data_IF_992281352681
#
_entry.id   IF_992281352681
#
_cell.length_a   1.000
_cell.length_b   1.000
_cell.length_c   1.000
_cell.angle_alpha   90.00
_cell.angle_beta   90.00
_cell.angle_gamma   90.00
#
_symmetry.space_group_name_H-M   'P 1'
#
loop_
_entity.id
_entity.type
_entity.pdbx_description
1 polymer ?
#
# COMPACT_ATOMS: atom_id res chain seq x y z
N UNK A 1 17.22 8.01 -2.13
CA UNK A 1 17.43 7.22 -2.36
C UNK A 1 17.63 5.95 -1.38
N UNK A 2 16.45 5.60 -1.38
CA UNK A 2 15.72 4.32 -1.88
C UNK A 2 15.44 3.14 -2.12
N UNK A 3 15.52 1.93 -0.85
CA UNK A 3 15.88 0.20 -1.58
C UNK A 3 15.11 -0.11 -2.67
N UNK A 4 15.91 0.07 -3.53
CA UNK A 4 15.64 -0.64 -4.72
C UNK A 4 15.61 -1.98 -4.37
N UNK A 5 14.03 -2.98 -4.27
CA UNK A 5 13.80 -4.12 -4.91
C UNK A 5 15.10 -4.49 -5.81
N UNK A 6 15.89 -4.44 -6.17
CA UNK A 6 16.89 -5.38 -7.07
C UNK A 6 16.60 -6.62 -6.54
N UNK A 7 15.56 -7.80 -7.74
CA UNK A 7 15.52 -9.00 -7.22
C UNK A 7 17.14 -8.92 -8.02
N UNK A 8 18.70 -9.67 -7.65
CA UNK A 8 19.61 -10.59 -8.18
C UNK A 8 19.58 -11.34 -8.18
N UNK A 9 19.48 -12.11 -8.87
CA UNK A 9 19.80 -13.61 -9.36
C UNK A 9 21.55 -13.65 -9.13
N UNK A 10 21.76 -14.51 -8.53
CA UNK A 10 23.28 -14.66 -8.32
C UNK A 10 23.29 -15.78 -9.35
N UNK A 11 24.96 -15.07 -10.48
CA UNK A 11 25.39 -15.73 -11.64
C UNK A 11 25.85 -16.89 -11.76
N UNK A 12 25.56 -18.08 -10.20
CA UNK A 12 26.24 -19.71 -10.23
C UNK A 12 24.92 -20.27 -10.70
N UNK A 13 23.68 -19.94 -10.40
CA UNK A 13 22.57 -20.64 -10.90
C UNK A 13 21.87 -21.51 -9.69
N UNK A 14 22.51 -20.98 -8.93
CA UNK A 14 21.80 -21.19 -7.67
C UNK A 14 20.53 -20.65 -6.89
N UNK A 15 19.59 -21.00 -6.81
CA UNK A 15 18.23 -19.77 -6.19
C UNK A 15 18.35 -20.01 -4.92
N UNK A 16 18.61 -18.45 -4.45
CA UNK A 16 18.58 -17.89 -3.20
C UNK A 16 17.54 -16.98 -3.76
N UNK A 17 16.38 -16.54 -2.82
CA UNK A 17 15.42 -15.43 -2.80
C UNK A 17 16.37 -14.72 -2.00
N UNK A 18 16.68 -13.45 -2.52
CA UNK A 18 17.50 -12.39 -1.80
C UNK A 18 16.45 -11.16 -2.00
N UNK A 19 16.05 -11.35 -0.66
CA UNK A 19 15.23 -9.82 -0.43
C UNK A 19 16.58 -8.77 0.07
N UNK A 20 16.41 -7.81 -0.78
CA UNK A 20 17.84 -6.80 -0.45
C UNK A 20 17.15 -5.65 0.86
N UNK A 21 16.00 -5.98 0.98
CA UNK A 21 16.02 -5.30 2.20
C UNK A 21 16.53 -5.56 3.95
N UNK A 22 16.84 -6.51 3.74
CA UNK A 22 17.55 -6.98 5.20
C UNK A 22 18.97 -6.93 4.45
N UNK A 23 19.90 -6.53 3.82
CA UNK A 23 21.22 -6.35 3.60
C UNK A 23 21.33 -5.27 4.82
N UNK A 24 21.98 -5.57 5.77
CA UNK A 24 22.19 -4.72 7.23
C UNK A 24 23.50 -3.81 6.16
N UNK A 25 23.13 -2.60 6.41
CA UNK A 25 24.48 -1.54 6.39
C UNK A 25 24.21 -1.26 7.64
N UNK A 26 25.00 -1.70 8.07
CA UNK A 26 25.55 -1.09 9.57
C UNK A 26 26.27 0.62 9.47
N UNK A 27 25.76 1.33 10.03
CA UNK A 27 26.50 2.44 10.26
C UNK A 27 25.68 3.68 9.21
N UNK A 28 24.62 3.89 8.85
CA UNK A 28 23.89 5.04 7.86
C UNK A 28 24.81 6.53 8.88
N UNK A 29 25.18 6.79 10.05
CA UNK A 29 25.31 7.93 10.72
C UNK A 29 26.50 8.15 10.56
N UNK A 30 27.54 7.88 9.76
CA UNK A 30 29.26 8.74 9.99
C UNK A 30 29.65 7.97 8.65
N UNK A 31 29.67 8.36 7.43
CA UNK A 31 31.13 8.52 6.65
C UNK A 31 32.00 7.21 6.16
N UNK A 32 31.13 6.11 6.66
CA UNK A 32 32.06 4.76 6.00
C UNK A 32 31.55 4.45 4.86
N UNK A 33 32.30 3.43 4.28
CA UNK A 33 32.45 2.91 3.20
C UNK A 33 31.32 2.13 3.18
N UNK A 34 30.14 2.06 1.85
CA UNK A 34 29.09 1.20 1.98
C UNK A 34 29.86 -0.14 1.16
N UNK A 35 29.97 -0.88 2.07
CA UNK A 35 30.76 -2.18 1.66
C UNK A 35 29.79 -3.16 2.19
N UNK A 36 29.32 -4.07 1.59
CA UNK A 36 28.60 -5.53 1.67
C UNK A 36 29.31 -5.98 2.73
N UNK A 37 28.37 -6.08 4.12
CA UNK A 37 29.45 -7.16 5.05
C UNK A 37 28.89 -8.69 5.01
N UNK A 38 27.58 -9.05 4.64
CA UNK A 38 26.92 -10.32 5.32
C UNK A 38 25.95 -10.34 4.15
N UNK A 39 25.39 -11.60 3.74
CA UNK A 39 23.98 -11.38 3.05
C UNK A 39 23.06 -13.17 4.35
N UNK A 40 22.06 -12.65 4.64
CA UNK A 40 21.16 -13.08 5.37
C UNK A 40 20.14 -13.78 4.54
N UNK A 41 19.58 -14.89 5.02
CA UNK A 41 19.16 -16.32 4.21
C UNK A 41 17.83 -16.08 5.33
N UNK A 42 16.61 -15.35 5.66
CA UNK A 42 15.93 -15.92 6.32
C UNK A 42 14.89 -17.15 6.35
N UNK A 43 14.82 -17.54 5.03
CA UNK A 43 14.71 -19.26 4.85
C UNK A 43 14.77 -20.39 5.62
N UNK A 44 16.54 -20.02 6.37
CA UNK A 44 17.49 -20.76 6.69
C UNK A 44 16.82 -20.09 8.33
N UNK A 45 15.97 -19.30 8.51
CA UNK A 45 15.96 -18.79 10.06
C UNK A 45 15.39 -20.41 10.93
N UNK A 46 15.77 -20.77 11.70
CA UNK A 46 15.20 -22.16 12.10
C UNK A 46 14.16 -21.83 12.32
N UNK A 47 13.36 -20.81 12.56
CA UNK A 47 12.21 -20.46 13.08
C UNK A 47 10.57 -19.92 12.91
N UNK A 48 11.35 -19.38 11.10
CA UNK A 48 10.40 -18.91 10.14
C UNK A 48 10.48 -19.42 8.65
N UNK A 49 9.80 -20.42 8.33
CA UNK A 49 9.37 -20.84 7.19
C UNK A 49 8.98 -19.60 6.25
N UNK A 50 9.50 -18.55 5.52
CA UNK A 50 9.19 -17.55 5.16
C UNK A 50 10.13 -17.76 3.24
N UNK A 51 9.29 -17.88 2.20
CA UNK A 51 9.64 -17.88 0.95
C UNK A 51 9.78 -16.73 0.62
N UNK A 52 9.01 -15.48 0.72
CA UNK A 52 8.75 -13.86 0.30
C UNK A 52 8.28 -12.83 1.20
N UNK A 53 9.01 -12.11 1.19
CA UNK A 53 8.41 -11.08 2.26
C UNK A 53 8.64 -9.65 1.67
N UNK A 54 7.75 -8.57 2.25
CA UNK A 54 7.67 -7.61 1.76
C UNK A 54 9.18 -6.91 1.87
N UNK A 55 9.35 -5.87 1.60
CA UNK A 55 10.21 -4.17 1.38
C UNK A 55 9.90 -3.29 2.30
N UNK A 56 9.03 -3.37 2.94
CA UNK A 56 8.07 -2.26 3.72
C UNK A 56 8.13 -2.88 5.44
N UNK A 57 9.34 -3.12 5.92
CA UNK A 57 9.07 -3.06 7.51
C UNK A 57 8.74 -2.51 8.01
N UNK A 58 8.29 -2.51 9.60
CA UNK A 58 8.12 -1.19 10.37
C UNK A 58 8.80 -1.52 11.27
N UNK A 59 9.77 -0.27 11.46
CA UNK A 59 10.64 -0.12 13.21
C UNK A 59 9.47 0.83 14.08
N UNK A 60 9.21 -0.41 15.35
CA UNK A 60 8.96 0.37 16.31
C UNK A 60 9.87 1.10 17.26
N UNK A 61 9.30 2.24 18.02
CA UNK A 61 10.28 3.15 19.13
C UNK A 61 10.87 2.08 20.08
N UNK A 62 10.68 0.51 20.52
CA UNK A 62 11.13 0.13 21.22
C UNK A 62 12.22 -0.93 20.32
N UNK A 63 12.19 -0.41 19.11
CA UNK A 63 12.98 -1.61 18.24
C UNK A 63 12.96 -3.06 17.58
N UNK A 64 11.27 -3.16 17.67
CA UNK A 64 10.68 -4.23 17.54
C UNK A 64 10.43 -4.24 16.13
N UNK A 65 11.31 -5.50 14.84
CA UNK A 65 10.13 -5.21 13.65
C UNK A 65 9.63 -6.08 13.12
N UNK A 66 8.49 -5.19 12.56
CA UNK A 66 7.37 -6.35 12.07
C UNK A 66 7.89 -5.95 9.79
N UNK A 67 7.77 -7.75 9.64
CA UNK A 67 7.15 -7.52 8.34
C UNK A 67 6.27 -8.84 7.76
N UNK A 68 5.36 -8.22 6.58
CA UNK A 68 4.82 -10.11 6.14
C UNK A 68 5.98 -10.75 5.44
N UNK A 69 5.30 -11.99 5.64
CA UNK A 69 5.88 -12.96 4.61
C UNK A 69 5.04 -14.05 4.22
N UNK A 70 5.14 -14.66 2.98
CA UNK A 70 4.37 -15.52 2.82
C UNK A 70 5.44 -17.20 3.32
N UNK A 71 4.37 -18.28 3.87
CA UNK A 71 4.56 -19.41 4.01
C UNK A 71 4.69 -20.06 3.18
N UNK A 72 4.65 -21.45 3.12
CA UNK A 72 4.13 -22.15 1.96
C UNK A 72 3.66 -24.00 3.55
N UNK A 73 2.26 -24.01 3.93
CA UNK A 73 2.40 -24.88 4.88
C UNK A 73 1.35 -26.39 3.99
N UNK A 74 1.32 -27.57 5.04
CA UNK A 74 0.76 -28.27 4.28
C UNK A 74 -0.97 -27.97 4.32
N UNK A 75 -1.21 -27.37 4.54
CA UNK A 75 -2.90 -26.60 4.57
C UNK A 75 -3.28 -25.40 3.21
N UNK A 76 -1.86 -25.41 2.84
CA UNK A 76 -1.92 -24.29 2.17
C UNK A 76 -0.87 -22.99 2.56
N UNK A 77 -0.85 -21.83 1.30
CA UNK A 77 0.12 -20.85 1.68
C UNK A 77 -1.00 -19.61 2.90
N UNK A 78 0.21 -19.15 3.12
CA UNK A 78 -0.44 -18.28 5.03
C UNK A 78 0.49 -16.96 4.21
N UNK A 79 -0.22 -15.98 4.71
CA UNK A 79 0.17 -14.37 4.67
C UNK A 79 0.59 -14.50 6.44
N UNK A 80 2.25 -14.29 6.93
CA UNK A 80 2.41 -13.98 8.63
C UNK A 80 2.79 -12.97 8.52
N UNK A 81 2.93 -12.06 9.63
CA UNK A 81 3.57 -10.97 10.36
C UNK A 81 4.54 -11.43 11.16
N UNK A 82 5.61 -11.56 10.67
CA UNK A 82 6.81 -11.65 11.44
C UNK A 82 7.19 -10.70 12.29
N UNK A 83 7.54 -10.78 13.35
CA UNK A 83 8.26 -10.17 14.61
C UNK A 83 9.98 -10.33 15.04
N UNK A 84 10.76 -9.63 14.38
CA UNK A 84 12.03 -9.31 14.77
C UNK A 84 12.66 -8.60 16.05
N UNK A 85 13.19 -8.72 16.83
CA UNK A 85 13.46 -8.48 18.15
C UNK A 85 14.70 -8.09 18.44
N UNK A 86 15.28 -6.79 18.97
CA UNK A 86 16.58 -6.25 19.17
C UNK A 86 17.64 -7.20 19.73
N UNK A 87 18.58 -7.12 19.06
CA UNK A 87 19.89 -8.24 19.64
C UNK A 87 19.37 -7.89 21.23
N UNK A 88 20.09 -9.26 21.89
CA UNK A 88 20.15 -9.28 23.21
C UNK A 88 21.21 -10.56 23.51
N UNK A 89 21.89 -10.00 24.75
CA UNK A 89 22.45 -10.85 25.49
C UNK A 89 21.78 -12.44 26.64
N UNK A 90 21.91 -13.54 25.86
CA UNK A 90 20.97 -14.37 26.71
C UNK A 90 22.44 -15.67 27.47
N UNK A 91 21.96 -15.16 28.94
CA UNK A 91 22.76 -16.47 29.43
C UNK A 91 22.20 -18.36 29.78
N UNK A 92 23.07 -18.60 28.63
CA UNK A 92 22.96 -19.94 29.17
C UNK A 92 22.51 -20.97 30.22
N UNK A 93 21.71 -22.24 30.13
CA UNK A 93 21.85 -22.92 31.51
C UNK A 93 23.51 -23.60 32.23
N UNK A 94 24.58 -23.23 31.33
CA UNK A 94 25.84 -23.11 31.83
C UNK A 94 26.28 -21.85 32.06
N UNK A 95 25.79 -20.98 32.52
CA UNK A 95 26.11 -19.74 32.57
C UNK A 95 26.67 -18.60 31.56
N UNK A 96 27.08 -19.15 30.31
CA UNK A 96 28.26 -18.79 29.04
C UNK A 96 26.73 -17.48 28.66
N UNK A 97 27.10 -16.59 27.98
CA UNK A 97 26.59 -15.21 27.71
C UNK A 97 26.87 -16.16 25.96
N UNK A 98 25.28 -16.24 25.59
CA UNK A 98 25.14 -16.08 24.43
C UNK A 98 24.88 -14.92 23.34
N UNK A 99 25.18 -13.94 22.80
CA UNK A 99 24.35 -13.26 21.80
C UNK A 99 23.91 -13.91 20.66
N UNK A 100 22.10 -13.53 20.91
CA UNK A 100 21.19 -13.53 20.48
C UNK A 100 21.04 -12.40 19.28
N UNK A 101 20.95 -12.78 17.57
CA UNK A 101 20.95 -11.70 16.72
C UNK A 101 19.44 -11.54 16.35
N UNK A 102 18.84 -10.90 16.34
CA UNK A 102 18.18 -10.31 15.25
C UNK A 102 16.78 -11.64 14.49
N UNK A 103 17.59 -12.53 13.59
CA UNK A 103 17.29 -13.38 13.03
C UNK A 103 17.31 -14.50 13.56
N UNK A 104 17.91 -14.45 14.75
CA UNK A 104 17.45 -15.74 15.35
C UNK A 104 16.45 -15.76 15.91
N UNK A 105 16.00 -14.68 16.58
CA UNK A 105 15.04 -14.55 17.03
C UNK A 105 13.60 -14.32 16.57
N UNK A 106 13.71 -14.82 14.93
CA UNK A 106 12.07 -14.33 14.68
C UNK A 106 11.66 -15.09 14.83
N UNK A 107 10.17 -14.34 15.09
CA UNK A 107 8.46 -15.23 15.38
C UNK A 107 7.78 -14.35 14.65
N UNK A 108 6.54 -15.61 14.05
CA UNK A 108 5.46 -15.28 13.66
C UNK A 108 4.24 -14.82 14.81
N UNK A 109 3.85 -13.92 14.81
CA UNK A 109 3.23 -13.02 15.71
C UNK A 109 1.61 -13.31 15.25
N UNK A 110 1.80 -13.13 13.98
CA UNK A 110 -0.02 -13.52 12.81
C UNK A 110 -0.29 -13.62 11.91
N UNK A 111 -0.83 -14.17 11.78
CA UNK A 111 -1.12 -15.36 10.48
C UNK A 111 -2.54 -15.18 9.86
N UNK A 112 -2.36 -14.99 8.36
CA UNK A 112 -3.79 -15.00 8.01
C UNK A 112 -3.42 -16.19 6.47
N UNK A 113 -4.95 -17.58 6.24
CA UNK A 113 -4.36 -17.84 4.93
C UNK A 113 -4.91 -17.29 3.63
N UNK A 114 -3.99 -17.97 2.67
CA UNK A 114 -4.40 -17.16 1.27
C UNK A 114 -5.80 -17.42 0.50
N UNK A 115 -6.52 -16.93 0.26
CA UNK A 115 -8.04 -17.33 -0.14
C UNK A 115 -7.43 -17.95 -1.47
N UNK A 116 -6.41 -18.62 -2.45
CA UNK A 116 -5.93 -19.22 -3.46
C UNK A 116 -4.85 -19.74 -3.19
N UNK A 117 -5.05 -21.42 -3.60
CA UNK A 117 -4.47 -22.55 -2.64
C UNK A 117 -2.56 -22.48 -3.27
N UNK A 118 -3.51 -22.08 -4.77
CA UNK A 118 -1.92 -22.13 -5.44
C UNK A 118 -1.32 -20.91 -6.11
N UNK A 119 -1.94 -19.80 -6.05
CA UNK A 119 -1.92 -18.20 -6.01
C UNK A 119 -1.90 -17.28 -5.45
N UNK A 120 -0.61 -17.19 -4.19
CA UNK A 120 -0.65 -16.33 -3.19
C UNK A 120 -1.02 -14.88 -4.07
N UNK A 121 -1.80 -13.84 -3.31
CA UNK A 121 -1.79 -12.12 -3.24
C UNK A 121 0.29 -12.14 -3.46
N UNK A 122 0.55 -11.26 -4.44
CA UNK A 122 1.22 -10.52 -4.25
C UNK A 122 1.02 -9.20 -3.31
N UNK A 123 1.91 -8.83 -2.59
CA UNK A 123 1.55 -8.34 -1.50
C UNK A 123 3.00 -6.79 -1.27
N UNK A 124 3.10 -5.41 -1.49
CA UNK A 124 3.94 -5.07 -1.47
C UNK A 124 4.21 -4.21 0.33
N UNK A 125 2.95 -4.07 0.66
CA UNK A 125 3.20 -3.37 1.91
C UNK A 125 2.21 -4.04 2.95
N UNK A 126 1.92 -3.78 4.04
CA UNK A 126 1.10 -3.94 5.34
C UNK A 126 0.91 -3.23 5.72
N UNK A 127 -0.76 -3.10 6.55
CA UNK A 127 -0.55 -2.11 7.58
C UNK A 127 -0.06 -2.39 9.19
N UNK A 128 -0.29 -1.87 10.29
CA UNK A 128 0.18 -1.98 11.43
C UNK A 128 -0.79 -0.54 12.04
N UNK A 129 -1.19 -1.00 13.09
CA UNK A 129 -2.07 0.54 14.21
C UNK A 129 -1.58 -0.52 15.67
N UNK A 130 -2.03 0.48 16.58
CA UNK A 130 -1.69 0.09 17.86
C UNK A 130 -2.17 -1.28 18.46
N UNK A 131 -2.76 -1.73 17.81
CA UNK A 131 -3.76 -2.98 17.83
C UNK A 131 -3.64 -4.09 17.03
N UNK A 132 -3.93 -3.89 15.78
CA UNK A 132 -4.23 -4.74 14.70
C UNK A 132 -3.10 -4.46 13.92
N UNK A 133 -2.74 -5.54 13.28
CA UNK A 133 -2.15 -5.44 11.54
C UNK A 133 -3.53 -5.77 10.62
N UNK A 134 -2.91 -5.13 9.26
CA UNK A 134 -3.94 -5.12 8.16
C UNK A 134 -3.26 -5.58 7.19
N UNK A 135 -3.77 -6.75 6.45
CA UNK A 135 -2.97 -7.52 5.30
C UNK A 135 -4.29 -7.29 4.27
N UNK A 136 -4.01 -6.10 2.98
CA UNK A 136 -4.85 -6.43 2.04
C UNK A 136 -4.50 -7.08 0.62
N UNK A 137 -4.95 -7.93 0.98
CA UNK A 137 -5.21 -9.55 -0.21
C UNK A 137 -5.74 -8.96 -1.62
N UNK A 138 -4.49 -8.44 -2.34
CA UNK A 138 -5.37 -7.80 -3.51
C UNK A 138 -5.33 -8.71 -4.87
N UNK A 139 -6.09 -8.74 -5.58
CA UNK A 139 -6.17 -9.36 -7.22
C UNK A 139 -5.36 -9.68 -7.75
N UNK A 140 -3.97 -8.88 -7.50
CA UNK A 140 -2.75 -10.23 -8.27
C UNK A 140 -1.99 -10.67 -7.53
N UNK A 141 -2.05 -11.77 -8.20
CA UNK A 141 -1.44 -13.24 -7.70
C UNK A 141 -0.13 -14.00 -8.00
N UNK A 142 0.79 -14.53 -7.30
CA UNK A 142 2.12 -15.50 -7.86
C UNK A 142 1.66 -16.45 -8.14
N UNK A 143 1.37 -16.86 -9.42
CA UNK A 143 1.20 -18.42 -9.59
C UNK A 143 1.88 -19.14 -9.41
N UNK A 144 2.19 -20.75 -8.83
CA UNK A 144 3.07 -21.58 -7.93
C UNK A 144 3.57 -22.33 -9.46
N UNK A 145 2.29 -22.75 -10.17
CA UNK A 145 2.71 -23.46 -11.54
C UNK A 145 3.23 -22.23 -12.18
N UNK A 146 2.68 -21.18 -12.67
CA UNK A 146 3.45 -20.08 -13.14
C UNK A 146 5.11 -19.75 -13.11
N UNK A 147 5.46 -19.71 -11.93
CA UNK A 147 6.71 -20.22 -11.38
C UNK A 147 7.26 -20.61 -11.65
N UNK A 148 6.86 -22.07 -11.98
CA UNK A 148 7.80 -23.47 -12.19
C UNK A 148 7.90 -23.74 -13.62
N UNK A 149 6.68 -23.46 -14.83
CA UNK A 149 7.08 -22.72 -15.92
C UNK A 149 8.05 -21.65 -16.35
N UNK A 150 7.88 -20.73 -15.65
CA UNK A 150 8.83 -19.69 -16.04
C UNK A 150 10.14 -19.93 -15.68
N UNK A 151 10.21 -20.60 -14.43
CA UNK A 151 11.72 -21.40 -14.06
C UNK A 151 12.40 -22.20 -15.05
N UNK A 152 11.09 -23.33 -15.06
CA UNK A 152 11.87 -24.10 -16.70
C UNK A 152 11.94 -23.73 -18.25
N UNK A 153 11.29 -22.28 -18.02
CA UNK A 153 11.89 -21.84 -19.38
C UNK A 153 12.53 -20.26 -19.55
N UNK A 154 13.17 -20.23 -18.37
CA UNK A 154 14.08 -18.94 -17.99
C UNK A 154 13.26 -18.17 -18.23
N UNK A 155 12.19 -17.41 -18.22
CA UNK A 155 11.91 -16.35 -18.66
C UNK A 155 11.61 -15.62 -17.16
N UNK A 156 11.07 -13.97 -17.47
CA UNK A 156 11.45 -12.87 -16.45
C UNK A 156 9.97 -13.29 -15.06
N UNK A 157 10.39 -12.99 -14.13
CA UNK A 157 9.39 -13.66 -13.18
C UNK A 157 7.91 -12.79 -13.13
N UNK A 158 8.30 -11.63 -13.98
CA UNK A 158 7.05 -10.72 -14.46
C UNK A 158 5.91 -11.83 -14.79
N UNK A 159 6.33 -12.79 -15.53
CA UNK A 159 5.17 -13.77 -16.23
C UNK A 159 4.49 -14.73 -15.20
N UNK A 160 5.29 -15.06 -14.08
CA UNK A 160 3.82 -15.35 -12.95
C UNK A 160 3.01 -15.10 -12.65
N UNK A 161 2.75 -13.80 -12.31
CA UNK A 161 1.90 -12.54 -12.03
C UNK A 161 0.33 -12.84 -12.43
N UNK A 162 -0.90 -12.80 -11.82
CA UNK A 162 -1.62 -13.22 -12.98
C UNK A 162 -3.24 -12.27 -12.56
N UNK A 163 -3.55 -11.15 -12.58
CA UNK A 163 -4.50 -9.93 -12.68
C UNK A 163 -5.79 -10.91 -12.67
N UNK A 164 -6.90 -10.83 -11.88
CA UNK A 164 -7.97 -11.19 -11.40
C UNK A 164 -8.66 -9.83 -11.56
N UNK A 165 -9.29 -8.92 -12.23
CA UNK A 165 -9.89 -8.04 -12.18
C UNK A 165 -11.47 -8.45 -11.37
N UNK A 166 -11.89 -9.69 -12.03
CA UNK A 166 -13.51 -9.80 -11.46
C UNK A 166 -13.18 -10.40 -10.24
N UNK A 167 -12.40 -10.30 -9.39
CA UNK A 167 -12.34 -10.51 -7.51
C UNK A 167 -12.18 -9.42 -6.91
N UNK A 168 -13.00 -9.64 -5.79
CA UNK A 168 -12.84 -8.23 -4.74
C UNK A 168 -11.22 -8.43 -4.18
N UNK A 169 -11.01 -6.98 -4.08
CA UNK A 169 -10.10 -7.20 -2.51
C UNK A 169 -10.51 -7.64 -1.23
N UNK A 170 -9.33 -8.37 -0.09
CA UNK A 170 -9.76 -8.67 1.15
C UNK A 170 -9.20 -7.75 2.11
N UNK A 171 -9.63 -6.94 3.12
CA UNK A 171 -8.82 -6.25 3.90
C UNK A 171 -9.20 -7.60 5.04
N UNK A 172 -7.97 -7.90 5.65
CA UNK A 172 -7.70 -8.51 6.79
C UNK A 172 -7.81 -7.84 8.14
N UNK A 173 -8.23 -7.73 8.73
CA UNK A 173 -7.66 -7.28 10.32
C UNK A 173 -7.54 -8.49 11.26
N UNK A 174 -5.95 -8.57 11.67
CA UNK A 174 -5.63 -9.42 12.68
C UNK A 174 -5.00 -8.63 13.86
N UNK A 175 -5.69 -9.58 14.95
CA UNK A 175 -5.18 -8.74 16.56
C UNK A 175 -3.67 -8.83 16.78
N UNK A 176 -3.16 -7.82 17.26
CA UNK A 176 -1.52 -7.49 17.35
C UNK A 176 -1.81 -8.17 18.82
N UNK A 177 -2.78 -8.58 19.73
CA UNK A 177 -2.37 -9.13 21.07
C UNK A 177 -2.76 -10.62 20.76
N UNK A 178 -3.69 -11.13 20.13
CA UNK A 178 -4.19 -12.55 20.08
C UNK A 178 -3.30 -13.05 18.85
N UNK A 179 -2.53 -12.73 18.29
CA UNK A 179 -2.35 -13.23 16.27
C UNK A 179 -3.65 -13.56 15.96
N UNK A 180 -4.83 -13.93 15.91
CA UNK A 180 -5.74 -14.11 15.73
C UNK A 180 -6.74 -12.83 14.37
N UNK A 181 -7.41 -13.49 13.21
CA UNK A 181 -8.07 -12.74 12.14
C UNK A 181 -9.54 -12.33 13.21
N UNK A 182 -9.49 -11.05 13.49
CA UNK A 182 -10.77 -10.52 13.95
C UNK A 182 -11.60 -10.24 12.94
N UNK A 183 -11.61 -9.68 12.03
CA UNK A 183 -12.78 -9.26 11.11
C UNK A 183 -11.86 -9.70 9.22
N UNK A 184 -12.65 -9.41 8.06
CA UNK A 184 -12.22 -9.69 7.07
C UNK A 184 -12.91 -7.97 6.44
N UNK A 185 -13.10 -7.03 5.57
CA UNK A 185 -13.57 -6.49 4.53
C UNK A 185 -13.48 -6.89 3.27
N UNK A 186 -14.21 -6.71 2.65
CA UNK A 186 -14.43 -7.12 1.12
C UNK A 186 -14.74 -5.45 -0.14
N UNK A 187 -13.38 -4.79 -0.65
CA UNK A 187 -13.45 -3.70 -1.40
C UNK A 187 -13.68 -4.37 -3.20
N UNK A 188 -13.70 -3.23 -3.50
CA UNK A 188 -13.96 -3.43 -5.07
C UNK A 188 -12.89 -4.05 -5.65
N UNK A 189 -11.84 -4.08 -6.97
CA UNK A 189 -10.61 -4.48 -7.28
C UNK A 189 -9.98 -3.36 -7.58
N UNK A 190 -8.69 -3.32 -6.53
CA UNK A 190 -7.90 -2.71 -6.98
C UNK A 190 -6.62 -2.98 -6.96
N UNK A 191 -5.55 -2.23 -7.58
CA UNK A 191 -3.71 -2.90 -7.45
C UNK A 191 -3.24 -1.40 -6.59
N UNK A 192 -1.96 -2.42 -5.46
CA UNK A 192 -1.67 -1.24 -4.52
C UNK A 192 -0.01 -1.90 -4.73
N UNK A 193 0.75 -0.47 -4.49
CA UNK A 193 1.72 -0.88 -3.82
C UNK A 193 2.01 -0.15 -2.19
N UNK A 194 1.37 0.89 -2.13
CA UNK A 194 2.00 1.50 -0.92
C UNK A 194 0.79 1.82 -0.05
N UNK A 195 0.52 1.52 0.93
CA UNK A 195 -0.13 2.24 2.38
C UNK A 195 0.06 3.59 2.75
N UNK A 196 -0.75 4.49 2.53
CA UNK A 196 -0.01 5.96 3.13
C UNK A 196 -0.30 5.46 4.62
N UNK A 197 -0.73 5.37 5.59
CA UNK A 197 -1.45 5.30 6.98
C UNK A 197 -2.38 4.16 7.12
N UNK A 198 -2.28 4.01 8.69
CA UNK A 198 -3.41 3.68 9.05
C UNK A 198 -3.12 3.63 10.65
N UNK A 199 -4.68 4.04 11.11
CA UNK A 199 -4.70 4.15 12.27
C UNK A 199 -6.30 3.85 12.72
N UNK A 200 -6.35 3.76 14.13
CA UNK A 200 -7.50 3.70 14.92
C UNK A 200 -7.89 4.75 15.09
N UNK A 201 -9.23 5.07 15.12
CA UNK A 201 -10.18 6.58 15.68
C UNK A 201 -10.36 6.71 17.01
N UNK A 202 -10.06 7.93 17.48
CA UNK A 202 -10.25 7.83 19.19
C UNK A 202 -11.24 6.90 19.97
N UNK A 203 -11.90 6.65 19.19
CA UNK A 203 -13.55 6.35 19.96
C UNK A 203 -13.32 4.76 19.81
N UNK A 204 -12.67 4.46 19.17
CA UNK A 204 -12.43 2.66 18.80
C UNK A 204 -13.39 2.01 17.96
N UNK A 205 -14.07 2.79 17.19
CA UNK A 205 -15.07 2.47 16.87
C UNK A 205 -14.08 1.64 15.31
N UNK A 206 -13.61 2.78 14.29
CA UNK A 206 -12.90 2.47 12.91
C UNK A 206 -11.64 2.27 12.95
N UNK A 207 -11.26 1.64 12.07
CA UNK A 207 -9.42 1.20 11.61
C UNK A 207 -10.26 2.03 10.17
N UNK A 208 -8.94 2.96 10.00
CA UNK A 208 -8.76 3.82 9.23
C UNK A 208 -7.81 3.64 8.37
N UNK A 209 -7.95 3.33 7.04
CA UNK A 209 -6.58 2.50 6.13
C UNK A 209 -6.89 3.61 4.94
N UNK A 210 -5.70 4.51 4.63
CA UNK A 210 -5.35 4.86 3.48
C UNK A 210 -4.09 4.43 2.72
N UNK A 211 -4.46 4.39 1.38
CA UNK A 211 -3.83 3.62 0.28
C UNK A 211 -3.56 3.78 -1.18
N UNK A 212 -2.00 4.13 -1.81
CA UNK A 212 -2.57 4.22 -2.80
C UNK A 212 -3.10 3.10 -3.92
N UNK A 213 -4.11 3.72 -4.30
CA UNK A 213 -4.54 2.65 -5.81
C UNK A 213 -4.46 3.21 -6.93
N UNK A 214 -4.23 1.48 -7.77
CA UNK A 214 -4.50 1.61 -9.09
C UNK A 214 -5.79 1.10 -9.44
N UNK A 215 -6.45 0.88 -10.27
CA UNK A 215 -7.61 0.03 -10.83
C UNK A 215 -6.95 -0.69 -11.18
N UNK A 216 -5.97 -1.09 -11.89
CA UNK A 216 -5.41 -2.14 -12.51
C UNK A 216 -4.00 -2.45 -12.56
N UNK A 217 -2.87 -3.34 -13.00
CA UNK A 217 -1.71 -3.60 -12.67
C UNK A 217 -1.05 -2.33 -13.85
N UNK A 218 -1.61 -2.57 -14.67
CA UNK A 218 -0.74 -2.14 -15.77
C UNK A 218 0.49 -1.00 -15.69
N UNK A 219 0.35 -0.21 -14.57
CA UNK A 219 1.64 0.35 -14.02
C UNK A 219 2.87 -0.89 -13.97
N UNK A 220 2.56 -2.15 -13.96
CA UNK A 220 4.01 -2.59 -14.21
C UNK A 220 4.45 -2.80 -15.40
N UNK A 221 3.56 -2.74 -16.45
CA UNK A 221 4.17 -2.75 -18.07
C UNK A 221 5.15 -0.95 -18.61
N UNK A 222 4.48 -0.34 -17.52
CA UNK A 222 5.33 0.98 -17.30
C UNK A 222 6.68 0.98 -16.44
N UNK A 223 7.17 0.37 -15.73
CA UNK A 223 8.27 0.27 -15.06
C UNK A 223 9.66 -0.45 -15.33
N UNK A 224 8.82 -0.92 -17.44
CA UNK A 224 9.88 -1.24 -18.17
C UNK A 224 10.93 -0.54 -18.44
N UNK A 225 12.15 -0.75 -18.74
CA UNK A 225 13.32 0.34 -19.24
C UNK A 225 13.22 1.00 -20.18
N UNK A 226 12.70 -0.21 -21.33
CA UNK A 226 11.98 0.55 -22.35
C UNK A 226 11.14 1.71 -22.77
N UNK A 227 9.71 0.95 -21.87
CA UNK A 227 8.75 2.37 -21.89
C UNK A 227 9.34 3.52 -20.99
N UNK A 228 9.87 3.38 -19.94
CA UNK A 228 10.14 4.87 -19.15
C UNK A 228 11.49 5.75 -20.33
N UNK A 229 12.39 5.00 -21.17
CA UNK A 229 12.66 5.42 -22.33
C UNK A 229 12.41 6.10 -23.58
N UNK A 230 11.19 5.51 -23.45
CA UNK A 230 10.71 5.76 -25.14
C UNK A 230 8.74 6.76 -24.47
N UNK A 231 8.83 7.36 -23.57
CA UNK A 231 7.91 8.16 -22.43
C UNK A 231 6.51 8.89 -23.60
N UNK A 232 5.24 7.85 -23.57
CA UNK A 232 4.22 8.52 -24.30
C UNK A 232 3.39 9.09 -23.30
N UNK A 233 2.63 10.15 -23.99
CA UNK A 233 1.65 10.92 -23.36
C UNK A 233 0.92 10.24 -21.97
N UNK A 234 0.21 8.79 -22.68
CA UNK A 234 -0.24 7.87 -21.57
C UNK A 234 0.48 7.34 -19.86
N UNK A 235 2.25 7.45 -20.36
CA UNK A 235 2.59 7.24 -19.08
C UNK A 235 2.22 8.36 -17.81
N UNK A 236 1.78 9.44 -17.93
CA UNK A 236 1.42 10.27 -17.20
C UNK A 236 0.12 10.23 -16.23
N UNK A 237 -0.67 9.61 -17.00
CA UNK A 237 -2.05 9.18 -16.64
C UNK A 237 -1.78 7.83 -15.77
N UNK A 238 -1.12 7.01 -16.64
CA UNK A 238 -1.41 5.59 -15.76
C UNK A 238 -0.11 5.31 -14.94
N UNK A 239 0.92 5.92 -14.26
CA UNK A 239 1.51 5.77 -13.77
C UNK A 239 1.29 6.03 -12.60
N UNK A 240 0.48 7.09 -11.54
CA UNK A 240 0.30 7.28 -10.72
C UNK A 240 -1.19 6.82 -9.99
N UNK A 241 -0.90 6.27 -8.36
CA UNK A 241 -2.00 5.60 -7.91
C UNK A 241 -3.13 6.89 -7.46
N UNK A 242 -4.46 6.81 -7.67
CA UNK A 242 -5.28 7.83 -6.37
C UNK A 242 -5.14 7.49 -4.93
N UNK A 243 -4.87 8.64 -4.15
CA UNK A 243 -5.25 8.02 -2.71
C UNK A 243 -6.48 7.82 -2.56
N UNK A 244 -6.81 6.86 -1.28
CA UNK A 244 -8.14 6.59 -0.93
C UNK A 244 -7.89 6.23 0.72
N UNK A 245 -9.01 6.54 0.81
CA UNK A 245 -9.55 6.26 2.61
C UNK A 245 -10.34 5.08 2.83
N UNK A 246 -10.45 4.22 3.58
CA UNK A 246 -10.88 3.03 3.66
C UNK A 246 -11.42 3.56 4.50
N UNK A 247 -12.71 3.38 5.53
CA UNK A 247 -13.20 3.64 7.03
C UNK A 247 -13.65 2.28 7.11
N UNK A 248 -13.37 1.51 8.53
CA UNK A 248 -13.39 -0.21 8.25
C UNK A 248 -14.41 -0.27 9.92
N UNK A 249 -15.54 -0.50 9.89
CA UNK A 249 -16.24 -0.54 11.01
C UNK A 249 -16.08 -1.44 12.17
N UNK A 250 -15.63 -1.36 13.05
CA UNK A 250 -14.84 -2.63 13.79
C UNK A 250 -15.93 -3.30 14.85
N UNK A 251 -16.99 -2.57 14.97
CA UNK A 251 -18.03 -2.58 16.06
C UNK A 251 -18.85 -4.04 15.50
N UNK A 252 -19.02 -4.77 16.50
CA UNK A 252 -20.55 -5.93 16.03
C UNK A 252 -21.68 -5.17 15.03
N UNK A 253 -22.11 -6.18 13.93
CA UNK A 253 -23.26 -5.45 13.42
C UNK A 253 -24.11 -6.76 13.56
N UNK A 254 -25.18 -6.35 13.62
CA UNK A 254 -26.06 -7.04 14.28
C UNK A 254 -26.40 -7.59 12.91
N UNK A 255 -27.23 -9.40 12.57
CA UNK A 255 -27.77 -10.14 11.55
C UNK A 255 -28.53 -9.10 10.85
N UNK A 256 -29.83 -8.34 11.72
CA UNK A 256 -31.03 -7.76 10.91
C UNK A 256 -30.38 -6.25 10.61
N UNK A 257 -28.86 -5.79 10.22
CA UNK A 257 -28.72 -4.93 10.18
C UNK A 257 -29.29 -4.92 8.17
N UNK A 258 -29.91 -3.87 7.52
CA UNK A 258 -30.42 -4.00 6.74
C UNK A 258 -29.02 -3.93 5.76
N UNK A 259 -29.21 -3.73 4.61
CA UNK A 259 -27.96 -3.99 3.28
C UNK A 259 -27.85 -1.94 2.78
N UNK A 260 -28.49 -1.19 3.02
CA UNK A 260 -29.34 0.11 2.43
C UNK A 260 -28.51 0.98 3.72
N UNK A 261 -28.58 0.15 4.68
CA UNK A 261 -27.75 1.23 6.00
C UNK A 261 -26.09 0.76 6.21
N UNK A 262 -25.52 2.29 5.76
CA UNK A 262 -24.19 2.92 6.13
C UNK A 262 -23.86 2.70 7.77
N UNK A 263 -22.71 1.48 7.66
CA UNK A 263 -21.97 1.27 8.55
C UNK A 263 -21.27 2.28 9.47
N UNK A 264 -21.41 3.12 8.91
CA UNK A 264 -20.28 4.43 8.75
C UNK A 264 -21.00 5.48 8.95
N UNK A 265 -20.71 5.84 10.56
CA UNK A 265 -22.04 6.90 11.29
C UNK A 265 -21.15 8.10 11.31
N UNK A 266 -19.88 8.60 10.68
CA UNK A 266 -18.42 9.12 11.51
C UNK A 266 -18.88 10.79 10.66
N UNK A 267 -18.94 11.36 12.30
CA UNK A 267 -19.21 12.72 12.11
C UNK A 267 -17.39 13.23 12.79
N UNK A 268 -16.64 12.45 12.78
CA UNK A 268 -15.13 12.47 13.58
C UNK A 268 -13.62 12.21 12.75
N UNK A 269 -14.52 11.81 11.55
CA UNK A 269 -13.41 11.96 10.41
C UNK A 269 -13.65 12.88 9.30
N UNK A 270 -14.49 13.72 9.64
CA UNK A 270 -14.84 15.14 8.51
C UNK A 270 -15.02 16.61 9.10
N UNK A 271 -14.73 16.64 10.64
CA UNK A 271 -14.68 18.07 10.90
C UNK A 271 -12.91 19.00 10.38
N UNK A 272 -13.16 19.53 9.84
CA UNK A 272 -12.87 21.01 9.44
C UNK A 272 -12.74 21.49 8.17
N UNK A 273 -13.64 21.56 7.24
CA UNK A 273 -14.11 22.17 6.06
C UNK A 273 -15.34 22.61 5.95
N UNK A 274 -15.75 23.52 6.92
CA UNK A 274 -16.55 24.71 6.46
C UNK A 274 -15.53 25.61 5.73
N UNK A 275 -15.82 25.22 4.24
CA UNK A 275 -15.46 26.55 3.79
C UNK A 275 -16.31 27.34 3.48
N UNK A 276 -15.74 28.53 4.36
CA UNK A 276 -16.86 30.02 4.51
C UNK A 276 -16.70 30.34 2.80
N UNK A 277 -17.84 30.27 2.52
CA UNK A 277 -18.54 30.99 1.52
C UNK A 277 -18.00 32.68 1.37
N UNK A 278 -16.86 32.99 0.85
CA UNK A 278 -16.37 34.61 0.70
C UNK A 278 -16.80 34.72 -0.23
N UNK A 279 -18.18 34.94 -0.72
CA UNK A 279 -18.21 36.52 -1.62
C UNK A 279 -17.39 36.77 -2.31
N UNK A 280 -17.56 36.54 -3.14
CA UNK A 280 -16.82 37.30 -4.44
C UNK A 280 -17.97 37.86 -4.93
N UNK A 281 -18.06 38.84 -4.40
CA UNK A 281 -19.17 40.06 -5.21
C UNK A 281 -19.15 39.91 -7.11
N UNK A 282 -20.52 39.65 -7.31
CA UNK A 282 -20.99 40.20 -8.32
C UNK A 282 -19.88 41.12 -9.59
N UNK A 283 -19.19 40.40 -10.82
CA UNK A 283 -19.40 41.31 -11.75
C UNK A 283 -20.21 40.06 -12.99
N UNK A 284 -21.52 40.39 -12.87
CA UNK A 284 -22.04 40.15 -14.38
C UNK A 284 -21.74 41.05 -15.15
N UNK A 285 -20.86 40.82 -16.01
CA UNK A 285 -20.59 41.16 -17.57
C UNK A 285 -21.61 40.34 -18.48
N UNK A 286 -22.65 41.09 -18.89
CA UNK A 286 -23.52 40.28 -19.91
C UNK A 286 -22.36 39.53 -21.39
N UNK A 287 -22.14 38.72 -21.61
CA UNK A 287 -21.76 38.79 -23.15
C UNK A 287 -23.01 37.43 -23.18
N UNK A 288 -23.39 37.94 -24.49
CA UNK A 288 -24.38 37.92 -25.32
C UNK A 288 -24.15 36.48 -26.22
N UNK A 289 -25.36 35.39 -26.14
CA UNK A 289 -24.62 34.21 -27.19
C UNK A 289 -24.45 34.38 -27.67
N UNK A 290 -23.45 34.62 -28.85
CA UNK A 290 -23.34 34.57 -30.47
C UNK A 290 -23.04 32.73 -30.49
N UNK A 291 -24.22 32.01 -30.99
CA UNK A 291 -24.19 30.78 -31.47
C UNK A 291 -23.17 30.60 -32.56
N UNK A 292 -21.44 30.27 -32.39
CA UNK A 292 -20.80 29.62 -33.53
C UNK A 292 -20.34 28.25 -32.77
N UNK A 293 -20.38 27.07 -33.88
CA UNK A 293 -19.83 26.15 -33.80
C UNK A 293 -18.91 25.91 -33.96
N UNK A 294 -17.99 25.74 -32.90
CA UNK A 294 -16.72 24.73 -32.85
C UNK A 294 -16.16 25.38 -31.95
N UNK A 295 -16.51 24.05 -30.78
CA UNK A 295 -15.84 23.72 -28.98
C UNK A 295 -16.01 22.59 -28.51
N UNK A 296 -15.69 21.84 -29.23
CA UNK A 296 -16.03 19.80 -28.36
C UNK A 296 -14.75 19.71 -27.80
N UNK A 297 -14.13 20.38 -27.56
CA UNK A 297 -12.94 20.29 -26.22
C UNK A 297 -12.91 20.37 -25.16
N UNK A 298 -13.48 21.94 -24.79
CA UNK A 298 -14.05 22.48 -23.83
C UNK A 298 -14.60 21.78 -22.75
N UNK A 299 -16.00 21.06 -23.47
CA UNK A 299 -16.99 20.29 -22.79
C UNK A 299 -16.57 19.13 -21.87
N UNK A 300 -16.06 18.52 -22.64
CA UNK A 300 -15.17 17.41 -22.00
C UNK A 300 -14.23 17.68 -20.57
N UNK A 301 -13.32 18.76 -20.90
CA UNK A 301 -12.63 19.68 -19.58
C UNK A 301 -13.38 20.00 -18.74
N UNK A 302 -14.57 20.71 -19.09
CA UNK A 302 -15.29 21.14 -17.52
C UNK A 302 -16.17 20.21 -17.43
N UNK A 303 -16.95 19.05 -18.06
CA UNK A 303 -17.65 17.64 -17.42
C UNK A 303 -16.87 16.93 -16.48
N UNK A 304 -15.50 16.31 -16.73
CA UNK A 304 -14.14 15.99 -16.31
C UNK A 304 -13.84 16.80 -14.52
N UNK A 305 -13.68 18.03 -14.57
CA UNK A 305 -13.77 18.66 -13.53
C UNK A 305 -14.64 19.14 -12.42
N UNK A 306 -15.85 18.83 -13.32
CA UNK A 306 -17.02 18.36 -12.48
C UNK A 306 -17.49 17.61 -11.77
N UNK A 307 -17.02 16.39 -12.62
CA UNK A 307 -16.97 14.91 -12.27
C UNK A 307 -15.83 14.53 -10.79
N UNK A 308 -14.76 15.11 -11.17
CA UNK A 308 -13.88 15.43 -10.11
C UNK A 308 -13.66 15.89 -9.01
N UNK A 309 -14.53 16.99 -8.91
CA UNK A 309 -15.24 18.11 -7.96
C UNK A 309 -16.57 16.87 -6.85
N UNK A 310 -17.24 15.67 -7.97
CA UNK A 310 -18.01 15.08 -7.66
C UNK A 310 -17.81 13.85 -6.62
N UNK A 311 -16.02 13.49 -7.45
CA UNK A 311 -15.47 12.46 -6.68
C UNK A 311 -15.08 12.74 -4.94
N UNK A 312 -14.32 13.80 -5.11
CA UNK A 312 -13.98 14.74 -3.38
C UNK A 312 -15.03 14.44 -2.47
N UNK A 313 -16.23 14.61 -2.83
CA UNK A 313 -17.80 14.68 -2.19
C UNK A 313 -17.85 13.62 -1.67
N UNK A 314 -17.80 12.09 -2.60
CA UNK A 314 -18.02 10.70 -2.10
C UNK A 314 -17.94 10.27 -0.78
N UNK A 315 -18.72 10.60 0.32
CA UNK A 315 -17.93 10.02 1.71
C UNK A 315 -17.77 8.90 1.96
N UNK A 316 -16.86 8.14 2.46
CA UNK A 316 -16.83 6.27 2.69
C UNK A 316 -18.38 5.98 3.08
N UNK A 317 -17.96 4.35 2.29
CA UNK A 317 -19.67 3.82 2.62
C UNK A 317 -18.87 2.22 2.67
N UNK A 318 -19.79 1.59 4.43
CA UNK A 318 -19.66 -0.01 4.71
C UNK A 318 -21.18 -0.38 4.47
N UNK A 319 -21.32 -1.47 4.15
CA UNK A 319 -22.82 -2.32 4.18
C UNK A 319 -22.48 -3.58 4.52
N UNK A 320 -23.40 -4.17 4.82
CA UNK A 320 -23.24 -5.68 5.03
C UNK A 320 -24.19 -5.84 3.84
N UNK A 321 -23.84 -7.56 3.42
CA UNK A 321 -24.31 -7.92 2.45
C UNK A 321 -24.11 -9.23 2.26
N UNK A 322 -25.04 -10.40 2.24
CA UNK A 322 -24.43 -11.78 2.37
C UNK A 322 -23.59 -11.98 3.66
N UNK A 323 -24.07 -11.57 5.16
CA UNK A 323 -22.98 -11.48 6.10
C UNK A 323 -21.31 -11.13 5.92
N UNK A 324 -21.15 -10.46 4.49
CA UNK A 324 -19.72 -9.77 5.00
C UNK A 324 -19.82 -8.58 4.65
N UNK A 325 -19.11 -7.61 5.08
CA UNK A 325 -19.15 -6.04 5.50
C UNK A 325 -18.27 -5.36 3.60
N UNK A 326 -18.93 -4.89 2.81
CA UNK A 326 -18.52 -4.29 1.82
C UNK A 326 -18.28 -2.87 2.27
N UNK A 327 -16.97 -2.63 1.70
CA UNK A 327 -16.55 -1.09 2.13
C UNK A 327 -16.00 -0.67 0.91
N UNK A 328 -16.33 0.79 0.46
CA UNK A 328 -15.86 1.74 -0.78
C UNK A 328 -15.18 3.02 0.06
N UNK A 329 -14.19 3.53 0.10
CA UNK A 329 -13.44 4.53 -0.38
C UNK A 329 -13.62 5.56 -0.70
N UNK A 330 -13.55 6.63 0.43
CA UNK A 330 -13.59 7.90 -0.16
C UNK A 330 -12.16 8.35 -0.74
N UNK A 331 -11.84 9.50 -1.97
CA UNK A 331 -11.10 9.80 -2.66
C UNK A 331 -10.40 11.06 -1.45
N UNK A 332 -9.08 10.74 -0.97
CA UNK A 332 -8.04 12.09 -0.25
C UNK A 332 -7.67 12.84 -0.51
N UNK A 333 -7.13 13.36 -1.66
CA UNK A 333 -7.04 14.32 -2.59
C UNK A 333 -7.10 14.16 -4.56
N UNK A 334 -7.38 15.36 -5.01
CA UNK A 334 -7.58 15.29 -6.23
C UNK A 334 -6.24 15.48 -7.19
N UNK A 335 -5.43 14.51 -6.51
CA UNK A 335 -3.86 14.69 -7.27
C UNK A 335 -3.24 13.55 -7.20
N UNK A 336 -2.96 12.49 -8.46
CA UNK A 336 -2.15 11.69 -8.46
C UNK A 336 -1.12 11.29 -7.58
N UNK A 337 -0.64 10.54 -6.87
CA UNK A 337 0.66 10.51 -6.27
C UNK A 337 0.85 9.10 -5.83
N UNK A 338 2.19 8.89 -5.49
CA UNK A 338 3.02 7.43 -5.04
C UNK A 338 4.32 7.65 -4.54
N UNK A 339 4.99 6.57 -3.62
CA UNK A 339 5.95 6.61 -2.91
C UNK A 339 5.77 7.26 -1.93
N UNK A 340 4.09 7.69 -0.61
CA UNK A 340 3.77 7.82 0.45
C UNK A 340 4.82 7.80 1.40
N UNK A 341 4.96 9.17 2.26
CA UNK A 341 5.67 9.30 3.32
C UNK A 341 4.85 9.89 4.58
N UNK A 342 4.50 9.60 5.83
CA UNK A 342 4.07 10.17 6.67
C UNK A 342 5.54 10.52 7.82
N UNK A 343 5.47 11.60 8.86
CA UNK A 343 5.92 11.78 9.87
C UNK A 343 5.81 10.77 10.77
N UNK A 344 6.67 9.45 10.72
CA UNK A 344 6.44 7.66 10.76
C UNK A 344 6.61 8.29 12.43
N UNK A 345 8.11 8.91 12.90
CA UNK A 345 8.20 8.77 14.45
C UNK A 345 7.27 9.05 15.31
N UNK A 346 6.23 10.53 14.85
CA UNK A 346 5.01 10.67 15.96
C UNK A 346 3.69 10.04 15.36
N UNK A 347 3.11 9.56 13.90
CA UNK A 347 2.51 9.23 13.45
C UNK A 347 1.89 7.68 12.80
N UNK A 348 2.74 7.01 12.74
CA UNK A 348 2.76 5.84 12.17
C UNK A 348 1.65 4.88 13.72
N UNK A 349 0.81 4.15 12.46
CA UNK A 349 -0.69 3.84 13.40
C UNK A 349 -1.66 4.61 13.88
N UNK A 350 -1.11 5.82 13.68
CA UNK A 350 -1.84 7.04 14.67
C UNK A 350 -2.53 8.21 13.96
N UNK A 351 -3.97 9.02 13.70
CA UNK A 351 -4.70 10.07 13.58
C UNK A 351 -3.03 10.99 12.53
N UNK A 352 -3.22 11.34 11.75
CA UNK A 352 -2.70 12.22 11.13
C UNK A 352 -3.31 13.14 10.30
N UNK A 353 -2.50 14.28 9.90
CA UNK A 353 -3.03 15.45 8.86
C UNK A 353 -2.12 15.36 7.98
N UNK A 354 -1.17 15.39 7.86
CA UNK A 354 0.29 15.31 6.50
C UNK A 354 0.41 14.27 6.22
N UNK A 355 0.39 13.09 4.63
CA UNK A 355 1.25 12.86 4.02
C UNK A 355 2.62 13.87 3.00
N UNK A 356 3.26 13.22 2.27
CA UNK A 356 4.24 13.65 1.36
C UNK A 356 4.24 12.66 0.15
N UNK A 357 3.98 13.05 -0.88
CA UNK A 357 4.02 11.87 -1.90
C UNK A 357 4.82 12.38 -3.00
N UNK A 358 5.07 11.60 -4.02
CA UNK A 358 5.40 12.07 -5.47
C UNK A 358 4.22 12.25 -6.37
N UNK A 359 4.50 13.26 -6.85
CA UNK A 359 3.22 13.99 -7.90
C UNK A 359 4.01 14.08 -9.46
N UNK A 360 3.24 13.97 -10.41
CA UNK A 360 3.67 14.99 -11.70
C UNK A 360 2.27 15.93 -12.23
N UNK A 361 3.17 17.26 -12.27
CA UNK A 361 2.55 18.18 -12.69
C UNK A 361 2.61 18.25 -14.38
N UNK A 362 1.32 18.04 -14.87
CA UNK A 362 1.29 18.33 -16.16
C UNK A 362 -0.18 19.61 -16.49
N UNK A 363 -1.15 19.34 -15.58
CA UNK A 363 -2.28 20.44 -15.25
C UNK A 363 -1.76 21.86 -15.36
N UNK A 364 -0.43 21.48 -15.40
CA UNK A 364 -0.07 23.58 -15.38
C UNK A 364 0.42 23.62 -16.90
N UNK A 365 -0.18 24.43 -17.72
CA UNK A 365 0.71 24.61 -19.00
C UNK A 365 2.00 24.88 -19.36
N UNK A 366 3.04 24.07 -19.14
CA UNK A 366 4.28 24.17 -19.26
C UNK A 366 4.82 23.36 -20.54
N UNK A 367 4.21 23.70 -21.69
CA UNK A 367 4.65 23.09 -23.00
C UNK A 367 6.58 23.27 -23.24
N UNK A 368 7.01 22.23 -23.23
CA UNK A 368 8.52 21.97 -23.83
C UNK A 368 9.33 22.06 -22.87
N UNK A 369 9.11 20.50 -22.63
CA UNK A 369 10.37 19.40 -22.09
C UNK A 369 10.31 18.39 -22.07
N UNK A 370 9.92 16.96 -22.58
CA UNK A 370 9.60 15.73 -22.29
C UNK A 370 10.52 15.04 -21.37
N UNK A 371 11.63 15.36 -21.53
CA UNK A 371 12.36 14.91 -21.05
C UNK A 371 13.35 15.43 -19.58
N UNK A 372 12.86 16.62 -19.27
CA UNK A 372 13.06 17.04 -17.80
C UNK A 372 12.13 17.13 -16.80
N UNK A 373 10.63 17.02 -17.51
CA UNK A 373 9.63 17.29 -16.41
C UNK A 373 9.84 15.36 -15.79
N UNK A 374 9.95 14.66 -16.26
CA UNK A 374 10.35 12.91 -15.71
C UNK A 374 11.65 13.20 -14.72
N UNK A 375 12.17 14.10 -14.20
CA UNK A 375 13.11 14.42 -13.05
C UNK A 375 12.74 15.51 -12.49
N UNK A 376 11.55 16.03 -12.46
CA UNK A 376 10.93 17.39 -11.65
C UNK A 376 9.62 16.63 -10.83
N UNK A 377 9.95 15.60 -9.92
CA UNK A 377 9.14 14.83 -9.22
C UNK A 377 8.92 15.91 -7.92
N UNK A 378 7.50 16.74 -7.67
CA UNK A 378 7.37 17.48 -7.05
C UNK A 378 6.79 16.54 -5.24
N UNK A 379 7.86 16.85 -4.35
CA UNK A 379 7.47 16.36 -2.99
C UNK A 379 6.35 17.20 -2.66
N UNK A 380 4.84 16.58 -2.80
CA UNK A 380 3.86 17.66 -2.44
C UNK A 380 3.37 17.23 -1.09
N UNK A 381 3.14 18.24 0.32
CA UNK A 381 1.97 17.83 0.95
C UNK A 381 0.68 18.15 1.01
N UNK A 382 0.18 16.66 0.89
CA UNK A 382 -0.66 17.05 1.09
C UNK A 382 -1.89 16.85 2.35
N UNK A 383 -2.80 18.24 3.02
CA UNK A 383 -3.79 17.96 3.79
C UNK A 383 -4.66 17.23 3.93
N UNK A 384 -5.27 16.51 5.15
CA UNK A 384 -6.51 15.36 4.32
C UNK A 384 -7.71 16.32 6.05
N UNK A 385 -7.52 16.54 6.70
CA UNK A 385 -8.25 17.74 7.57
C UNK A 385 -8.25 19.01 7.59
#
# INVERSE_FOLDING_TARGET
MECVNNLITQLDGSLSHTSNVLDNFEHTKCGKLLQTEFHVNISKSVNINIVHHTGHPYIMADGRIYNVGLSVTPFGPRYNVICFYPNRVAIDDSGKERKLSTFDQATIVASAPSRWLLNPSYMHTFGITDNYFIIVEQPLTMSFIGKMITYLKREPIINFFKWHGNKNTLIHIISRKTGQLVRTFIAETFFFFHIINQFETRDGEYVVLDICCYRDPKMLEYMYIDAMKNGNADFDRLFRARPLRFVLPMKEVHSDTTSDYNLITLKTVHQNLEFQDIISTDHKTNLEIVDDADNIENSDKFRHWRDEHSALRKKPIAHLLDGKIFVKPELLCDVRCEIPRINTDFHLGKEYRYFYAISCDKDMDTLGTTFLSLLFTKLLSFEIW
#
